data_IF_388441294107
#
_entry.id   IF_388441294107
#
_cell.length_a   1.000
_cell.length_b   1.000
_cell.length_c   1.000
_cell.angle_alpha   90.00
_cell.angle_beta   90.00
_cell.angle_gamma   90.00
#
_symmetry.space_group_name_H-M   'P 1'
#
loop_
_entity.id
_entity.type
_entity.pdbx_description
1 polymer ?
#
# COMPACT_ATOMS: atom_id res chain seq x y z
N UNK A 1 -14.76 45.80 -27.19
CA UNK A 1 -14.15 44.99 -27.81
C UNK A 1 -13.06 44.43 -26.54
N UNK A 2 -14.04 43.51 -25.82
CA UNK A 2 -13.81 42.40 -24.89
C UNK A 2 -12.53 41.44 -24.90
N UNK A 3 -11.26 41.73 -24.73
CA UNK A 3 -10.48 40.74 -24.42
C UNK A 3 -10.82 39.67 -23.44
N UNK A 4 -11.07 38.20 -24.42
CA UNK A 4 -11.72 37.25 -23.63
C UNK A 4 -9.88 36.63 -22.76
N UNK A 5 -9.93 37.02 -21.56
CA UNK A 5 -8.61 35.88 -20.68
C UNK A 5 -8.88 34.32 -20.79
N UNK A 6 -8.03 33.68 -21.65
CA UNK A 6 -7.55 32.43 -21.24
C UNK A 6 -8.25 32.21 -20.08
N UNK A 7 -8.77 31.10 -19.72
CA UNK A 7 -8.77 30.17 -18.30
C UNK A 7 -7.58 29.52 -18.54
N UNK A 8 -6.18 29.86 -17.75
CA UNK A 8 -5.60 28.98 -17.76
C UNK A 8 -6.22 27.87 -16.69
N UNK A 9 -6.05 26.89 -17.47
CA UNK A 9 -6.64 25.52 -16.34
C UNK A 9 -5.54 25.06 -15.60
N UNK A 10 -5.20 25.33 -14.23
CA UNK A 10 -4.57 24.75 -13.46
C UNK A 10 -4.33 23.32 -13.69
N UNK A 11 -3.23 22.36 -14.16
CA UNK A 11 -2.86 21.13 -14.24
C UNK A 11 -3.22 20.36 -12.96
N UNK A 12 -4.41 19.71 -13.15
CA UNK A 12 -4.84 19.17 -11.73
C UNK A 12 -3.91 18.22 -11.23
N UNK A 13 -4.00 17.64 -10.21
CA UNK A 13 -3.05 16.77 -9.57
C UNK A 13 -3.56 15.49 -9.65
N UNK A 14 -2.58 14.44 -10.12
CA UNK A 14 -3.78 12.88 -9.67
C UNK A 14 -2.27 12.29 -8.76
N UNK A 15 -3.17 11.32 -8.22
CA UNK A 15 -2.40 10.74 -7.39
C UNK A 15 -2.54 8.96 -8.29
N UNK A 16 -0.78 8.81 -8.49
CA UNK A 16 -1.12 7.26 -9.12
C UNK A 16 -0.22 6.50 -8.28
N UNK A 17 -0.44 5.19 -8.14
CA UNK A 17 0.05 3.81 -7.13
C UNK A 17 0.49 3.05 -7.97
N UNK A 18 2.12 2.17 -8.20
CA UNK A 18 2.51 1.81 -9.53
C UNK A 18 2.25 0.31 -8.79
N UNK A 19 2.78 -0.88 -10.27
CA UNK A 19 2.49 -2.09 -9.48
C UNK A 19 3.76 -2.77 -9.39
N UNK A 20 3.86 -3.87 -9.10
CA UNK A 20 4.86 -4.87 -8.91
C UNK A 20 6.64 -4.17 -9.46
N UNK A 21 7.46 -3.51 -8.33
CA UNK A 21 8.71 -3.20 -8.60
C UNK A 21 9.77 -4.05 -8.09
N UNK A 22 11.26 -3.94 -8.49
CA UNK A 22 12.02 -4.34 -7.72
C UNK A 22 12.89 -3.64 -5.98
N UNK A 23 12.36 -2.25 -5.81
CA UNK A 23 13.03 -1.53 -4.40
C UNK A 23 12.15 -1.57 -3.41
N UNK A 24 10.43 -1.82 -3.43
CA UNK A 24 9.70 -1.87 -2.26
C UNK A 24 10.74 -2.79 -0.76
N UNK A 25 11.63 -3.34 -1.14
CA UNK A 25 12.01 -3.96 0.66
C UNK A 25 12.91 -3.37 0.71
N UNK A 26 13.86 -2.38 -0.12
CA UNK A 26 14.75 -1.10 -0.01
C UNK A 26 13.80 -0.34 1.21
N UNK A 27 12.82 0.72 0.17
CA UNK A 27 12.20 1.35 0.38
C UNK A 27 11.57 0.90 1.89
N UNK A 28 10.46 0.22 1.74
CA UNK A 28 10.48 -0.01 3.08
C UNK A 28 11.23 -0.25 4.57
N UNK A 29 12.50 -0.78 4.40
CA UNK A 29 13.12 -0.75 5.46
C UNK A 29 13.69 0.35 5.68
N UNK A 30 14.00 1.57 4.80
CA UNK A 30 14.14 2.70 4.87
C UNK A 30 13.47 3.57 5.65
N UNK A 31 11.91 3.64 5.79
CA UNK A 31 10.97 3.69 5.83
C UNK A 31 11.07 3.56 7.43
N UNK A 32 11.06 2.41 7.57
CA UNK A 32 11.16 1.53 9.16
C UNK A 32 12.04 2.21 9.68
N UNK A 33 13.18 2.38 9.45
CA UNK A 33 14.24 2.80 9.87
C UNK A 33 14.39 4.15 9.83
N UNK A 34 13.38 5.15 9.38
CA UNK A 34 13.50 6.86 9.48
C UNK A 34 12.25 7.46 10.25
N UNK A 35 11.00 6.25 9.98
CA UNK A 35 10.29 6.56 11.03
C UNK A 35 9.19 5.83 11.81
N UNK A 36 8.77 6.88 13.13
CA UNK A 36 8.26 5.72 14.39
C UNK A 36 6.91 5.56 14.07
N UNK A 37 6.09 6.59 13.15
CA UNK A 37 5.06 6.22 13.25
C UNK A 37 4.65 5.01 12.05
N UNK A 38 5.54 5.32 11.18
CA UNK A 38 5.69 3.57 10.23
C UNK A 38 6.03 2.21 11.04
N UNK A 39 6.99 2.28 12.31
CA UNK A 39 7.00 0.76 13.31
C UNK A 39 5.70 1.01 13.96
N UNK A 40 4.74 1.94 13.99
CA UNK A 40 4.01 1.60 15.09
C UNK A 40 2.65 0.75 13.83
N UNK A 41 2.97 1.62 12.67
CA UNK A 41 1.87 1.13 11.45
C UNK A 41 1.91 -0.40 10.99
N UNK A 42 2.87 -0.77 11.07
CA UNK A 42 3.89 -1.83 10.66
C UNK A 42 3.29 -2.89 11.85
N UNK A 43 3.70 -2.79 12.99
CA UNK A 43 3.13 -3.35 14.01
C UNK A 43 1.42 -3.86 14.39
N UNK A 44 0.99 -2.76 14.25
CA UNK A 44 -0.49 -3.06 14.18
C UNK A 44 -0.56 -3.76 12.85
N UNK A 45 -0.10 -3.74 11.56
CA UNK A 45 -0.23 -4.37 10.52
C UNK A 45 -0.33 -6.41 10.94
N UNK A 46 0.97 -5.94 11.14
CA UNK A 46 1.61 -7.99 11.67
C UNK A 46 0.72 -8.28 13.00
N UNK A 47 -0.36 -7.38 13.64
CA UNK A 47 -1.34 -8.37 14.54
C UNK A 47 -2.52 -8.19 13.82
N UNK A 48 -2.99 -7.74 12.76
CA UNK A 48 -4.10 -8.22 11.88
C UNK A 48 -3.82 -8.77 11.22
N UNK A 49 -2.33 -9.43 10.39
CA UNK A 49 -2.38 -10.57 9.82
C UNK A 49 -2.20 -11.90 10.41
N UNK A 50 -2.09 -11.50 11.44
CA UNK A 50 -1.73 -12.85 12.38
C UNK A 50 -3.15 -13.09 12.74
N UNK A 51 -4.10 -12.10 13.64
CA UNK A 51 -5.33 -12.39 13.50
C UNK A 51 -6.07 -13.32 12.04
N UNK A 52 -6.04 -12.74 10.98
CA UNK A 52 -6.25 -13.37 9.55
C UNK A 52 -5.54 -14.54 9.58
N UNK A 53 -4.11 -15.03 9.30
CA UNK A 53 -3.82 -15.90 9.71
C UNK A 53 -4.31 -17.18 10.44
N UNK A 54 -4.75 -16.69 11.75
CA UNK A 54 -5.48 -17.63 12.62
C UNK A 54 -6.76 -17.63 11.74
N UNK A 55 -7.52 -17.05 11.50
CA UNK A 55 -8.72 -17.17 10.84
C UNK A 55 -9.25 -18.23 9.57
N UNK A 56 -7.91 -17.87 8.79
CA UNK A 56 -8.05 -18.95 7.67
C UNK A 56 -7.49 -19.95 8.01
N UNK A 57 -6.63 -20.50 8.90
CA UNK A 57 -6.07 -21.36 9.71
C UNK A 57 -4.15 -21.72 8.79
N UNK A 58 -4.28 -20.60 8.49
CA UNK A 58 -2.81 -20.47 7.60
C UNK A 58 -1.39 -19.78 8.41
N UNK A 59 -0.13 -20.68 8.07
CA UNK A 59 1.13 -19.64 8.61
C UNK A 59 0.84 -18.30 8.56
N UNK A 60 1.24 -16.92 9.91
CA UNK A 60 0.77 -16.20 9.76
C UNK A 60 2.15 -15.25 8.95
N UNK A 61 1.86 -14.27 8.25
CA UNK A 61 2.73 -13.27 7.94
C UNK A 61 3.31 -12.17 8.65
N UNK A 62 4.94 -12.13 8.52
CA UNK A 62 5.40 -11.10 9.20
C UNK A 62 6.30 -10.30 8.81
N UNK A 63 6.20 -9.05 8.46
CA UNK A 63 6.29 -8.03 7.54
C UNK A 63 8.05 -8.05 7.49
N UNK A 64 8.52 -7.59 9.47
CA UNK A 64 10.10 -7.82 9.22
C UNK A 64 10.77 -9.09 9.40
N UNK A 65 10.06 -10.19 9.37
CA UNK A 65 10.57 -11.54 8.88
C UNK A 65 11.09 -11.69 7.19
N UNK A 66 9.58 -11.80 6.64
CA UNK A 66 9.96 -11.38 5.10
C UNK A 66 10.61 -10.51 4.81
N UNK A 67 11.16 -9.05 5.11
CA UNK A 67 11.98 -8.13 4.97
C UNK A 67 13.63 -8.64 5.03
N UNK A 68 13.70 -9.77 5.93
CA UNK A 68 15.10 -10.69 5.73
C UNK A 68 15.04 -11.52 4.91
N UNK A 69 14.52 -12.34 4.17
CA UNK A 69 14.43 -12.87 2.88
C UNK A 69 15.34 -12.73 1.96
N UNK A 70 15.55 -13.42 1.29
CA UNK A 70 16.69 -13.30 -0.10
C UNK A 70 15.76 -12.69 -1.19
N UNK A 71 16.56 -12.21 -2.63
CA UNK A 71 15.85 -11.65 -3.27
C UNK A 71 14.69 -12.71 -4.21
N UNK A 72 15.33 -13.74 -4.26
CA UNK A 72 14.04 -14.66 -4.76
C UNK A 72 12.94 -14.81 -3.67
N UNK A 73 13.07 -15.15 -2.58
CA UNK A 73 11.49 -14.95 -1.44
C UNK A 73 11.16 -13.86 -1.26
N UNK A 74 11.90 -12.77 -1.40
CA UNK A 74 11.18 -11.37 -2.18
C UNK A 74 10.42 -11.62 -2.73
N UNK A 75 10.72 -12.03 -4.14
CA UNK A 75 9.89 -11.91 -5.54
C UNK A 75 8.64 -13.10 -5.40
N UNK A 76 8.36 -13.81 -3.98
CA UNK A 76 6.96 -14.73 -4.38
C UNK A 76 5.88 -13.90 -4.17
N UNK A 77 5.27 -13.94 -5.06
CA UNK A 77 3.70 -13.23 -4.72
C UNK A 77 2.84 -13.12 -2.81
N UNK A 78 2.90 -14.44 -2.26
CA UNK A 78 2.64 -14.44 -0.85
C UNK A 78 3.52 -13.27 0.16
N UNK A 79 4.63 -12.86 -0.64
CA UNK A 79 5.59 -11.79 -0.05
C UNK A 79 5.60 -10.42 -0.13
N UNK A 80 5.91 -10.30 -1.96
CA UNK A 80 6.05 -9.57 -2.81
C UNK A 80 4.50 -8.57 -2.62
N UNK A 81 3.52 -9.02 -3.01
CA UNK A 81 1.95 -8.12 -2.74
C UNK A 81 1.48 -7.79 -1.90
N UNK A 82 1.59 -7.90 -0.45
CA UNK A 82 1.73 -7.46 0.68
C UNK A 82 2.49 -6.67 0.45
N UNK A 83 4.17 -7.08 0.50
CA UNK A 83 5.16 -5.76 0.95
C UNK A 83 4.84 -4.84 -0.07
N UNK A 84 4.43 -4.90 -1.10
CA UNK A 84 4.63 -3.78 -2.20
C UNK A 84 3.21 -2.86 -1.71
N UNK A 85 2.87 -3.52 -1.39
CA UNK A 85 0.84 -2.29 -0.92
C UNK A 85 1.38 -1.61 0.47
N UNK A 86 2.11 -2.75 1.37
CA UNK A 86 2.35 -1.99 2.62
C UNK A 86 2.95 -0.74 2.50
N UNK A 87 3.91 -1.11 1.43
CA UNK A 87 5.00 -0.06 0.91
C UNK A 87 4.97 1.12 0.18
N UNK A 88 3.80 1.56 -0.73
CA UNK A 88 2.80 2.41 -0.92
C UNK A 88 1.99 3.35 -0.20
N UNK A 89 0.86 2.28 0.86
CA UNK A 89 0.34 3.18 1.54
C UNK A 89 1.18 3.61 2.62
N UNK A 90 2.49 2.84 3.23
CA UNK A 90 3.34 3.83 4.16
C UNK A 90 3.50 5.30 3.57
N UNK A 91 4.23 4.79 2.59
CA UNK A 91 4.66 6.73 1.88
C UNK A 91 3.71 7.68 1.57
N UNK A 92 2.11 6.79 1.39
CA UNK A 92 0.91 8.30 0.90
C UNK A 92 0.82 8.63 2.58
N UNK A 93 0.94 7.51 3.87
CA UNK A 93 0.40 7.53 5.44
C UNK A 93 1.74 8.63 5.58
N UNK A 94 3.07 8.68 5.02
CA UNK A 94 4.32 9.57 5.63
C UNK A 94 4.07 11.36 5.05
N UNK A 95 3.54 11.17 3.66
CA UNK A 95 2.78 11.99 3.11
C UNK A 95 1.74 12.80 3.51
N UNK A 96 0.76 12.52 4.11
CA UNK A 96 -0.45 12.57 4.40
C UNK A 96 -0.32 13.26 6.01
N UNK A 97 0.95 12.60 6.99
CA UNK A 97 1.16 13.58 7.64
C UNK A 97 1.52 14.72 7.92
N UNK A 98 2.15 15.34 7.03
CA UNK A 98 2.47 16.54 6.20
C UNK A 98 1.65 17.52 6.34
N UNK A 99 0.46 17.08 5.67
CA UNK A 99 -1.07 18.02 5.56
C UNK A 99 -1.52 18.12 6.78
N UNK A 100 -2.65 19.25 7.42
CA UNK A 100 -2.94 19.38 8.22
C UNK A 100 -4.26 18.85 7.95
N UNK A 101 -5.14 18.29 7.16
CA UNK A 101 -6.41 18.00 6.76
C UNK A 101 -6.51 16.83 5.79
N UNK A 102 -6.61 15.86 5.92
CA UNK A 102 -6.82 14.61 5.03
C UNK A 102 -7.45 15.17 3.61
N UNK A 103 -8.75 15.39 4.28
CA UNK A 103 -9.72 15.98 3.11
C UNK A 103 -9.46 17.29 2.23
N UNK A 104 -8.67 18.00 2.75
CA UNK A 104 -8.17 18.79 1.98
C UNK A 104 -7.36 18.39 0.99
N UNK A 105 -6.40 17.28 1.08
CA UNK A 105 -5.52 16.49 0.25
C UNK A 105 -6.30 15.93 -0.68
N UNK A 106 -7.10 15.21 -0.57
CA UNK A 106 -8.19 14.54 -1.35
C UNK A 106 -8.76 15.52 -2.23
N UNK A 107 -9.36 16.35 -1.63
CA UNK A 107 -9.88 17.30 -2.98
C UNK A 107 -9.02 18.03 -3.91
N UNK A 108 -7.64 18.26 -3.36
CA UNK A 108 -6.54 18.95 -4.11
C UNK A 108 -6.31 18.01 -5.63
N UNK A 109 -7.01 16.36 -5.46
CA UNK A 109 -6.78 15.49 -6.30
C UNK A 109 -7.95 15.67 -7.15
N UNK A 110 -7.55 15.75 -8.71
CA UNK A 110 -8.52 15.11 -9.98
C UNK A 110 -9.13 13.92 -9.54
N UNK A 111 -8.05 12.86 -9.11
CA UNK A 111 -8.73 11.53 -9.13
C UNK A 111 -7.40 10.86 -8.56
N UNK A 112 -7.73 9.79 -8.26
CA UNK A 112 -6.76 8.26 -7.99
C UNK A 112 -6.87 6.98 -8.59
N UNK A 113 -5.40 6.87 -8.80
CA UNK A 113 -5.22 5.24 -9.84
C UNK A 113 -4.55 4.39 -9.37
N UNK A 114 -4.56 3.91 -9.63
CA UNK A 114 -3.18 2.17 -9.64
C UNK A 114 -3.42 1.69 -10.69
N UNK A 115 -1.48 0.59 -10.95
CA UNK A 115 -1.57 0.25 -12.40
C UNK A 115 -1.37 -1.33 -11.51
N UNK A 116 -2.46 -2.76 -12.10
CA UNK A 116 -2.29 -3.50 -11.30
C UNK A 116 -2.56 -3.86 -10.45
N UNK A 117 -2.10 -4.66 -9.03
CA UNK A 117 -1.64 -4.82 -7.71
C UNK A 117 -1.92 -3.23 -6.77
N UNK A 118 -1.41 -1.88 -7.60
CA UNK A 118 -1.89 -0.28 -6.79
C UNK A 118 -2.88 -0.14 -6.92
N UNK A 119 -3.96 -0.79 -7.14
CA UNK A 119 -5.15 -0.65 -7.34
C UNK A 119 -5.74 -0.65 -5.93
N UNK A 120 -5.19 -1.72 -5.37
CA UNK A 120 -5.39 -2.04 -4.23
C UNK A 120 -5.38 -0.33 -2.69
N UNK A 121 -3.67 -0.03 -3.23
CA UNK A 121 -3.76 1.33 -2.56
C UNK A 121 -4.46 2.54 -3.11
N UNK A 122 -4.71 2.41 -4.28
CA UNK A 122 -5.65 3.40 -5.01
C UNK A 122 -7.33 3.58 -4.04
N UNK A 123 -7.67 2.21 -4.15
CA UNK A 123 -8.88 1.70 -3.42
C UNK A 123 -9.35 2.53 -1.87
N UNK A 124 -8.10 1.79 -1.33
CA UNK A 124 -7.64 2.19 0.17
C UNK A 124 -7.72 3.63 0.67
N UNK A 125 -6.91 4.54 -0.46
CA UNK A 125 -6.80 5.72 -0.37
C UNK A 125 -8.08 6.90 -0.34
N UNK A 126 -8.54 6.10 -1.59
CA UNK A 126 -10.14 6.84 -1.85
C UNK A 126 -11.25 6.69 -1.49
N UNK A 127 -11.19 5.69 -0.61
CA UNK A 127 -11.79 5.07 0.39
C UNK A 127 -12.35 5.77 2.09
N UNK A 128 -10.81 6.31 2.21
CA UNK A 128 -10.95 6.94 3.28
C UNK A 128 -11.62 8.17 3.34
N UNK A 129 -12.23 8.92 4.77
CA UNK A 129 -12.42 9.88 4.93
C UNK A 129 -11.73 10.60 5.95
N UNK A 130 -10.96 9.86 6.78
CA UNK A 130 -9.91 10.19 7.73
C UNK A 130 -8.79 9.60 7.82
N UNK A 131 -7.56 10.08 8.42
CA UNK A 131 -6.71 9.73 8.49
C UNK A 131 -6.94 8.39 9.72
N UNK A 132 -7.26 8.16 10.15
CA UNK A 132 -8.13 7.14 11.28
C UNK A 132 -8.41 5.79 9.93
N UNK A 133 -9.36 6.71 9.47
CA UNK A 133 -10.37 5.24 8.33
C UNK A 133 -9.15 4.90 7.13
N UNK A 134 -8.11 5.81 6.90
CA UNK A 134 -7.02 5.59 6.15
C UNK A 134 -6.10 4.96 6.61
N UNK A 135 -5.86 4.50 8.30
CA UNK A 135 -4.76 3.56 8.41
C UNK A 135 -5.75 2.09 8.88
N UNK A 136 -7.28 2.03 9.11
CA UNK A 136 -8.05 1.08 8.64
C UNK A 136 -8.17 0.16 7.12
N UNK A 137 -8.30 1.15 6.79
CA UNK A 137 -8.02 0.88 5.14
C UNK A 137 -6.52 0.48 4.41
N UNK A 138 -5.60 0.68 5.29
CA UNK A 138 -4.23 0.01 4.77
C UNK A 138 -3.73 -0.78 5.69
N UNK A 139 -4.87 -1.31 6.76
CA UNK A 139 -4.51 -3.21 7.29
C UNK A 139 -5.55 -3.72 6.64
N UNK A 140 -6.52 -3.55 5.41
CA UNK A 140 -7.66 -4.23 4.96
C UNK A 140 -6.82 -4.46 3.80
N UNK A 141 -6.25 -3.44 2.87
CA UNK A 141 -5.59 -3.67 1.54
C UNK A 141 -4.16 -4.45 1.78
N UNK A 142 -3.63 -4.55 2.58
CA UNK A 142 -2.12 -5.45 3.25
C UNK A 142 -3.05 -6.61 3.36
N UNK A 143 -3.95 -6.78 4.19
CA UNK A 143 -4.86 -8.57 4.14
C UNK A 143 -5.21 -8.94 2.78
N UNK A 144 -6.01 -8.44 2.06
CA UNK A 144 -6.14 -8.44 0.64
C UNK A 144 -5.00 -8.61 -0.56
N UNK A 145 -3.96 -7.91 -0.27
CA UNK A 145 -3.04 -8.30 -0.96
C UNK A 145 -2.25 -9.46 -0.60
N UNK A 146 -2.18 -9.88 0.78
CA UNK A 146 -1.54 -11.30 1.21
C UNK A 146 -2.11 -12.22 0.77
N UNK A 147 -3.32 -12.49 0.89
CA UNK A 147 -4.33 -13.36 0.72
C UNK A 147 -4.58 -13.87 -1.24
N UNK A 148 -4.18 -12.71 -1.80
CA UNK A 148 -4.21 -12.82 -3.42
C UNK A 148 -3.05 -13.70 -3.57
N UNK A 149 -2.00 -12.95 -2.63
CA UNK A 149 -0.54 -13.48 -3.28
C UNK A 149 0.03 -14.60 -2.91
N UNK A 150 -0.92 -15.17 -1.71
CA UNK A 150 -0.61 -16.93 -1.45
C UNK A 150 -1.62 -17.31 -2.30
N UNK A 151 -2.68 -17.24 -2.71
CA UNK A 151 -3.48 -17.81 -4.07
C UNK A 151 -2.81 -17.73 -5.12
N UNK A 152 -1.82 -16.76 -5.62
CA UNK A 152 -1.02 -17.07 -7.15
C UNK A 152 -0.21 -17.80 -6.51
N UNK A 153 0.63 -17.79 -5.24
CA UNK A 153 1.83 -18.87 -5.19
C UNK A 153 1.20 -20.13 -5.34
N UNK A 154 -0.19 -20.48 -4.76
CA UNK A 154 -0.86 -22.07 -4.40
C UNK A 154 -0.98 -22.67 -5.92
N UNK A 155 -1.40 -21.98 -6.86
CA UNK A 155 -1.73 -22.01 -8.42
C UNK A 155 -0.68 -22.27 -9.15
N UNK A 156 0.30 -20.79 -9.16
CA UNK A 156 2.14 -21.20 -9.49
C UNK A 156 2.41 -22.47 -9.31
N UNK A 157 2.63 -22.63 -7.98
CA UNK A 157 3.65 -23.97 -7.19
C UNK A 157 3.00 -25.28 -7.69
N UNK A 158 1.30 -25.12 -7.81
CA UNK A 158 0.22 -26.46 -8.46
C UNK A 158 0.78 -26.60 -9.94
N UNK A 159 1.35 -25.30 -10.56
CA UNK A 159 1.39 -25.52 -12.20
C UNK A 159 2.87 -26.16 -12.66
N UNK A 160 3.67 -26.37 -11.90
CA UNK A 160 5.33 -27.06 -11.25
C UNK A 160 5.30 -28.81 -11.32
N UNK A 161 4.21 -29.12 -11.38
CA UNK A 161 3.62 -30.57 -10.91
C UNK A 161 3.64 -31.52 -12.75
#
# INVERSE_FOLDING_TARGET
>A
CAQSRGAHSDPGVMACFTGQGHIFADELRGLLASSASVRELVATINCELEEAAHEFSVEPFNVEGALRGNSNELLRPSVSCPLITLTQLTTAWLTLEKYPRFSEMQRGLLGVTGHSQGILAAAAFASAASRLDFLRAIGTAVKVAWIIGRYVDAVAGGMAL
#
